data_IF_825854640710
#
_entry.id   IF_825854640710
#
_cell.length_a   1.000
_cell.length_b   1.000
_cell.length_c   1.000
_cell.angle_alpha   90.00
_cell.angle_beta   90.00
_cell.angle_gamma   90.00
#
_symmetry.space_group_name_H-M   'P 1'
#
loop_
_entity.id
_entity.type
_entity.pdbx_description
1 polymer ?
#
# COMPACT_ATOMS: atom_id res chain seq x y z
N UNK A 1 6.92 21.36 -24.97
CA UNK A 1 6.58 21.76 -23.95
C UNK A 1 5.42 20.92 -23.38
N UNK A 2 5.91 20.75 -22.18
CA UNK A 2 5.69 20.25 -21.06
C UNK A 2 3.81 20.55 -20.93
N UNK A 3 3.19 20.35 -21.18
CA UNK A 3 1.89 20.69 -20.36
C UNK A 3 1.58 20.89 -18.83
N UNK A 4 1.48 21.45 -18.35
CA UNK A 4 1.42 21.06 -16.64
C UNK A 4 0.44 20.64 -16.55
N UNK A 5 0.07 19.34 -15.95
CA UNK A 5 -0.96 18.59 -15.34
C UNK A 5 -1.92 19.80 -15.00
N UNK A 6 -1.11 20.12 -14.16
CA UNK A 6 -2.33 21.23 -13.14
C UNK A 6 -2.30 22.66 -14.02
N UNK A 7 -3.33 23.27 -14.81
CA UNK A 7 -3.53 24.50 -14.79
C UNK A 7 -2.95 25.66 -13.69
N UNK A 8 -2.70 26.53 -15.02
CA UNK A 8 -2.09 27.81 -13.84
C UNK A 8 -3.41 28.08 -12.77
N UNK A 9 -4.10 28.32 -13.75
CA UNK A 9 -5.76 29.06 -12.81
C UNK A 9 -6.50 27.70 -11.88
N UNK A 10 -5.74 26.42 -11.88
CA UNK A 10 -6.07 25.47 -10.50
C UNK A 10 -4.90 26.19 -9.40
N UNK A 11 -4.09 26.40 -9.94
CA UNK A 11 -2.87 26.26 -8.90
C UNK A 11 -3.20 27.82 -8.17
N UNK A 12 -3.14 28.85 -9.34
CA UNK A 12 -3.96 30.04 -8.39
C UNK A 12 -5.04 30.23 -7.41
N UNK A 13 -5.77 28.74 -7.41
CA UNK A 13 -7.38 28.82 -6.35
C UNK A 13 -7.12 27.80 -5.47
N UNK A 14 -6.25 26.70 -5.67
CA UNK A 14 -5.81 25.92 -4.45
C UNK A 14 -4.23 25.67 -4.22
N UNK A 15 -3.77 25.54 -2.81
CA UNK A 15 -2.33 25.34 -2.39
C UNK A 15 -1.64 24.06 -2.52
N UNK A 16 -2.61 22.62 -2.84
CA UNK A 16 -1.57 21.80 -3.39
C UNK A 16 -1.93 21.84 -4.85
N UNK A 17 -2.54 22.21 -5.41
CA UNK A 17 -2.81 22.83 -6.86
C UNK A 17 -1.15 23.54 -7.33
N UNK A 18 -1.59 24.82 -6.54
CA UNK A 18 0.07 25.01 -6.60
C UNK A 18 1.62 24.49 -6.66
N UNK A 19 1.31 23.97 -4.89
CA UNK A 19 2.64 22.76 -5.01
C UNK A 19 2.82 22.12 -5.70
N UNK A 20 1.82 21.25 -6.55
CA UNK A 20 2.30 20.78 -7.81
C UNK A 20 2.87 21.12 -9.24
N UNK A 21 2.20 22.44 -9.50
CA UNK A 21 2.67 23.20 -10.57
C UNK A 21 3.97 23.74 -10.25
N UNK A 22 3.61 24.14 -8.99
CA UNK A 22 5.43 24.59 -8.93
C UNK A 22 6.24 23.32 -9.03
N UNK A 23 6.24 21.86 -8.26
CA UNK A 23 6.91 21.10 -8.35
C UNK A 23 7.46 20.41 -10.16
N UNK A 24 6.29 20.47 -10.62
CA UNK A 24 6.13 20.28 -12.64
C UNK A 24 7.65 21.62 -12.86
N UNK A 25 7.20 22.46 -12.33
CA UNK A 25 8.40 23.81 -12.76
C UNK A 25 9.84 23.41 -12.29
N UNK A 26 9.61 22.14 -12.05
CA UNK A 26 11.59 22.15 -11.13
C UNK A 26 12.09 21.77 -12.04
N UNK A 27 13.27 22.24 -12.61
CA UNK A 27 13.97 21.92 -13.87
C UNK A 27 15.03 20.57 -13.32
N UNK A 28 15.63 20.75 -11.88
CA UNK A 28 16.30 19.70 -11.44
C UNK A 28 15.36 18.32 -11.51
N UNK A 29 16.01 16.84 -11.86
CA UNK A 29 15.64 15.50 -11.96
C UNK A 29 15.48 15.31 -10.33
N UNK A 30 16.34 15.17 -9.35
CA UNK A 30 16.24 15.21 -8.20
C UNK A 30 15.43 16.08 -7.14
N UNK A 31 15.10 17.57 -7.61
CA UNK A 31 14.19 18.56 -6.87
C UNK A 31 12.80 18.08 -7.78
N UNK A 32 12.44 17.96 -9.12
CA UNK A 32 11.29 17.48 -9.11
C UNK A 32 10.94 15.87 -8.27
N UNK A 33 11.35 15.25 -8.55
CA UNK A 33 11.40 14.08 -7.59
C UNK A 33 10.95 13.75 -6.20
N UNK A 34 12.03 14.81 -5.53
CA UNK A 34 12.10 15.32 -4.20
C UNK A 34 10.43 15.37 -3.87
N UNK A 35 10.46 16.70 -4.76
CA UNK A 35 8.74 17.72 -4.53
C UNK A 35 7.60 16.59 -4.91
N UNK A 36 7.68 15.95 -5.82
CA UNK A 36 6.48 14.92 -6.04
C UNK A 36 6.49 13.51 -5.10
N UNK A 37 7.09 13.20 -4.23
CA UNK A 37 7.28 12.64 -2.98
C UNK A 37 6.48 13.72 -1.71
N UNK A 38 6.48 15.15 -1.88
CA UNK A 38 5.54 15.61 -1.25
C UNK A 38 4.09 15.73 -1.66
N UNK A 39 4.26 15.96 -2.74
CA UNK A 39 2.55 15.95 -3.47
C UNK A 39 2.28 15.05 -4.08
N UNK A 40 2.16 14.29 -4.47
CA UNK A 40 1.24 12.99 -4.85
C UNK A 40 1.07 12.58 -3.61
N UNK A 41 1.39 11.95 -2.60
CA UNK A 41 0.50 11.50 -0.92
C UNK A 41 -0.90 12.29 -0.98
N UNK A 42 -0.91 13.74 -0.75
CA UNK A 42 -1.69 14.79 -0.74
C UNK A 42 -3.01 14.48 -1.39
N UNK A 43 -2.90 14.12 -2.78
CA UNK A 43 -3.71 14.19 -4.35
C UNK A 43 -4.34 12.77 -3.62
N UNK A 44 -3.40 11.53 -3.21
CA UNK A 44 -4.21 9.98 -3.12
C UNK A 44 -4.72 10.19 -1.54
N UNK A 45 -4.58 11.40 -0.97
CA UNK A 45 -5.49 11.58 0.10
C UNK A 45 -6.72 11.69 -0.31
N UNK A 46 -7.10 12.77 -1.03
CA UNK A 46 -8.32 13.58 -1.52
C UNK A 46 -8.78 12.58 -2.64
N UNK A 47 -8.49 11.52 -2.70
CA UNK A 47 -8.94 10.62 -3.54
C UNK A 47 -8.82 10.98 -5.07
N UNK A 48 -7.49 11.85 -5.41
CA UNK A 48 -7.28 12.02 -6.95
C UNK A 48 -6.45 10.62 -7.43
N UNK A 49 -6.65 9.93 -7.88
CA UNK A 49 -5.44 8.75 -7.99
C UNK A 49 -5.25 9.23 -9.16
N UNK A 50 -6.21 9.21 -10.36
CA UNK A 50 -5.29 9.33 -11.72
C UNK A 50 -4.31 10.42 -11.75
N UNK A 51 -4.58 11.78 -11.34
CA UNK A 51 -3.69 12.80 -11.23
C UNK A 51 -2.18 12.24 -10.81
N UNK A 52 -2.51 11.64 -9.51
CA UNK A 52 -1.05 10.79 -8.65
C UNK A 52 -0.43 10.06 -9.80
N UNK A 53 -0.89 8.93 -10.64
CA UNK A 53 -0.75 8.37 -11.52
C UNK A 53 0.70 9.31 -12.10
N UNK A 54 -0.41 10.50 -12.83
CA UNK A 54 0.21 10.99 -14.13
C UNK A 54 1.71 11.88 -13.27
N UNK A 55 0.85 12.65 -12.31
CA UNK A 55 2.27 13.46 -11.43
C UNK A 55 3.46 12.41 -11.31
N UNK A 56 3.41 11.06 -10.81
CA UNK A 56 4.48 10.27 -10.60
C UNK A 56 5.17 9.77 -11.84
N UNK A 57 4.25 9.53 -12.90
CA UNK A 57 5.29 9.24 -14.24
C UNK A 57 6.18 10.63 -15.15
N UNK A 58 5.71 11.96 -14.38
CA UNK A 58 6.90 12.97 -14.59
C UNK A 58 8.12 12.83 -14.02
N UNK A 59 8.13 11.43 -13.05
CA UNK A 59 9.51 11.72 -11.91
C UNK A 59 10.53 11.16 -12.79
N UNK A 60 11.62 11.59 -13.87
CA UNK A 60 12.83 10.85 -14.61
C UNK A 60 13.26 9.79 -13.30
N UNK A 61 13.74 9.64 -12.14
CA UNK A 61 14.00 9.06 -11.25
C UNK A 61 13.50 7.52 -11.15
N UNK A 62 13.53 6.19 -11.81
CA UNK A 62 12.48 5.51 -11.70
C UNK A 62 12.20 4.63 -10.42
N UNK A 63 13.40 4.92 -9.40
CA UNK A 63 13.41 4.35 -7.95
C UNK A 63 12.27 5.08 -7.25
N UNK A 64 12.38 6.21 -7.39
CA UNK A 64 11.57 7.36 -6.68
C UNK A 64 10.21 7.04 -7.88
N UNK A 65 9.75 7.25 -8.65
CA UNK A 65 8.33 7.17 -9.80
C UNK A 65 8.26 5.91 -9.00
N UNK A 66 8.37 4.59 -9.15
CA UNK A 66 7.67 3.05 -8.82
C UNK A 66 7.31 3.65 -7.28
N UNK A 67 8.47 3.92 -6.26
CA UNK A 67 7.71 4.50 -5.22
C UNK A 67 6.42 5.02 -4.89
N UNK A 68 6.75 6.14 -5.64
CA UNK A 68 5.08 6.51 -5.61
C UNK A 68 4.05 6.26 -6.73
N UNK A 69 4.13 5.56 -7.45
CA UNK A 69 3.09 4.15 -8.09
C UNK A 69 2.65 3.17 -6.96
N UNK A 70 3.89 2.81 -6.56
CA UNK A 70 3.54 1.91 -5.38
C UNK A 70 2.33 2.64 -4.45
N UNK A 71 2.85 3.47 -4.26
CA UNK A 71 1.20 4.37 -3.39
C UNK A 71 -0.03 4.68 -3.49
N UNK A 72 0.05 4.73 -5.46
CA UNK A 72 -1.28 5.16 -6.22
C UNK A 72 -1.79 3.89 -6.16
N UNK A 73 -1.03 2.77 -6.41
CA UNK A 73 -1.71 1.18 -6.65
C UNK A 73 -1.94 0.57 -5.06
N UNK A 74 -1.50 0.82 -4.22
CA UNK A 74 -2.11 0.74 -2.81
C UNK A 74 -3.41 1.55 -2.73
N UNK A 75 -3.74 2.51 -3.04
CA UNK A 75 -4.79 3.89 -3.18
C UNK A 75 -5.89 2.81 -3.92
N UNK A 76 -5.26 2.41 -4.83
CA UNK A 76 -6.37 2.02 -6.25
C UNK A 76 -7.37 0.71 -5.19
N UNK A 77 -6.68 -0.15 -4.48
CA UNK A 77 -6.87 -1.79 -3.90
C UNK A 77 -7.59 -1.22 -2.88
N UNK A 78 -7.48 0.01 -2.05
CA UNK A 78 -8.20 0.81 -1.29
C UNK A 78 -9.51 1.19 -1.42
N UNK A 79 -9.86 1.28 -2.96
CA UNK A 79 -11.36 1.42 -3.10
C UNK A 79 -11.92 1.04 -4.75
N UNK A 80 -11.47 -0.48 -4.32
CA UNK A 80 -11.66 -1.53 -5.55
C UNK A 80 -11.10 -1.60 -6.35
N UNK A 81 -10.66 -0.75 -6.99
CA UNK A 81 -10.05 -0.56 -8.39
C UNK A 81 -8.82 -1.85 -8.16
N UNK A 82 -8.87 -2.66 -8.34
CA UNK A 82 -7.95 -4.06 -8.16
C UNK A 82 -6.84 -4.26 -9.58
N UNK A 83 -7.86 -3.61 -10.74
CA UNK A 83 -7.06 -4.13 -11.93
C UNK A 83 -6.02 -3.04 -12.35
N UNK A 84 -6.54 -1.84 -11.72
CA UNK A 84 -5.80 -0.37 -12.54
C UNK A 84 -4.36 -0.70 -11.17
N UNK A 85 -4.22 -0.89 -10.17
CA UNK A 85 -3.93 -1.27 -8.95
C UNK A 85 -2.53 -2.55 -9.21
N UNK A 86 -3.16 -3.47 -10.25
CA UNK A 86 -2.25 -4.78 -10.84
C UNK A 86 -1.62 -4.09 -11.96
N UNK A 87 -1.95 -3.57 -12.58
CA UNK A 87 -1.58 -2.67 -13.90
C UNK A 87 -0.38 -1.62 -13.79
N UNK A 88 -0.73 -1.03 -13.23
CA UNK A 88 0.54 -0.34 -12.34
C UNK A 88 1.50 -0.88 -11.59
N UNK A 89 1.58 -2.34 -11.24
CA UNK A 89 2.83 -3.28 -10.36
C UNK A 89 3.11 -3.52 -11.60
N UNK A 90 2.64 -3.86 -12.36
CA UNK A 90 3.02 -4.61 -14.46
C UNK A 90 3.95 -4.01 -15.13
N UNK A 91 4.01 -2.79 -15.08
CA UNK A 91 4.09 -1.51 -15.52
C UNK A 91 5.58 -1.45 -15.03
N UNK A 92 5.65 -1.92 -13.29
CA UNK A 92 7.30 -1.58 -13.35
C UNK A 92 8.61 -2.71 -13.64
N UNK A 93 9.70 -2.10 -14.01
CA UNK A 93 10.55 -2.80 -14.02
C UNK A 93 11.30 -4.22 -13.32
N UNK A 94 11.33 -2.93 -11.95
CA UNK A 94 12.18 -3.84 -11.08
C UNK A 94 11.61 -5.05 -10.22
N UNK A 95 11.66 -6.04 -10.53
CA UNK A 95 10.95 -7.02 -9.69
C UNK A 95 11.02 -6.93 -8.13
N UNK A 96 12.03 -6.05 -7.59
CA UNK A 96 11.84 -6.16 -6.20
C UNK A 96 11.13 -5.17 -6.10
N UNK A 97 10.68 -3.96 -6.21
CA UNK A 97 9.64 -2.95 -6.45
C UNK A 97 8.01 -3.75 -6.83
N UNK A 98 7.81 -4.56 -7.67
CA UNK A 98 7.12 -5.21 -8.34
C UNK A 98 6.43 -6.21 -6.79
N UNK A 99 7.50 -6.83 -6.13
CA UNK A 99 7.29 -7.39 -4.55
C UNK A 99 6.92 -6.82 -3.80
N UNK A 100 7.25 -5.60 -3.75
CA UNK A 100 7.00 -4.51 -2.65
C UNK A 100 5.40 -3.78 -3.42
N UNK A 101 5.10 -3.75 -4.41
CA UNK A 101 3.89 -3.20 -4.41
C UNK A 101 2.81 -3.94 -4.15
N UNK A 102 2.93 -5.51 -4.97
CA UNK A 102 1.80 -6.55 -4.12
C UNK A 102 1.82 -6.62 -2.70
N UNK A 103 2.82 -6.96 -2.10
CA UNK A 103 2.80 -6.82 -0.63
C UNK A 103 1.88 -5.55 -0.12
N UNK A 104 2.15 -4.45 -0.11
CA UNK A 104 1.22 -3.04 0.16
C UNK A 104 -0.38 -3.40 0.01
N UNK A 105 -0.63 -3.63 -1.91
CA UNK A 105 -1.82 -4.18 -1.89
C UNK A 105 -2.52 -4.71 -1.20
N UNK A 106 -1.79 -6.49 -0.94
CA UNK A 106 -2.12 -7.30 -0.46
C UNK A 106 -2.49 -7.09 1.19
N UNK A 107 -1.48 -6.00 1.89
CA UNK A 107 -1.99 -5.45 3.30
C UNK A 107 -2.86 -4.68 3.34
N UNK A 108 -3.24 -3.87 1.72
CA UNK A 108 -4.15 -3.19 2.26
C UNK A 108 -5.68 -4.04 2.24
N UNK A 109 -5.27 -4.96 1.41
CA UNK A 109 -7.33 -4.96 0.82
C UNK A 109 -6.91 -5.91 2.95
N UNK A 110 -6.18 -6.93 2.54
CA UNK A 110 -6.51 -7.62 4.46
C UNK A 110 -6.76 -6.37 5.45
N UNK A 111 -6.22 -5.22 5.54
CA UNK A 111 -6.58 -4.30 6.52
C UNK A 111 -8.23 -3.95 6.22
N UNK A 112 -8.69 -3.88 5.21
CA UNK A 112 -9.82 -3.07 4.75
C UNK A 112 -11.07 -4.53 5.00
N UNK A 113 -10.58 -5.78 5.01
CA UNK A 113 -11.30 -7.44 5.35
C UNK A 113 -11.47 -7.91 4.26
N UNK A 114 -10.94 -7.17 3.14
CA UNK A 114 -10.65 -8.43 1.16
C UNK A 114 -9.92 -9.18 1.96
N UNK A 115 -10.21 -10.25 2.88
CA UNK A 115 -9.69 -11.45 2.79
C UNK A 115 -9.34 -12.06 1.78
N UNK A 116 -10.11 -12.50 0.78
CA UNK A 116 -10.37 -13.37 -0.30
C UNK A 116 -9.33 -12.62 -1.33
N UNK A 117 -9.37 -11.02 -1.60
CA UNK A 117 -8.78 -10.81 -2.62
C UNK A 117 -6.94 -10.42 -1.80
N UNK A 118 -6.78 -10.21 -0.26
CA UNK A 118 -5.67 -10.17 -0.11
C UNK A 118 -5.07 -11.82 -0.39
N UNK A 119 -5.82 -12.50 -0.21
CA UNK A 119 -5.11 -14.67 -0.24
C UNK A 119 -4.59 -14.49 -2.01
N UNK A 120 -5.55 -13.93 -3.02
CA UNK A 120 -5.46 -14.14 -4.27
C UNK A 120 -4.38 -13.38 -4.93
N UNK A 121 -4.06 -12.33 -3.89
CA UNK A 121 -2.27 -11.42 -4.39
C UNK A 121 -1.36 -11.69 -3.86
N UNK A 122 -1.56 -12.19 -2.56
CA UNK A 122 -0.31 -13.45 -1.87
C UNK A 122 -0.33 -14.97 -2.40
N UNK A 123 -1.22 -15.38 -3.24
CA UNK A 123 -0.25 -16.48 -4.20
C UNK A 123 0.07 -16.26 -4.81
N UNK A 124 0.19 -14.92 -5.56
CA UNK A 124 1.10 -14.69 -6.85
C UNK A 124 2.04 -13.78 -6.29
N UNK A 125 2.75 -14.40 -5.05
CA UNK A 125 3.88 -13.93 -4.56
C UNK A 125 4.52 -14.73 -4.30
N UNK A 126 6.26 -14.76 -4.70
CA UNK A 126 6.94 -16.02 -3.77
C UNK A 126 7.04 -15.50 -2.75
N UNK A 127 7.21 -14.39 -1.85
CA UNK A 127 7.62 -14.43 -0.72
C UNK A 127 6.31 -13.19 0.21
N UNK A 128 4.90 -14.05 0.45
CA UNK A 128 3.52 -13.96 0.78
C UNK A 128 3.31 -13.54 2.24
N UNK A 129 4.55 -14.05 3.12
CA UNK A 129 4.66 -14.08 4.34
C UNK A 129 4.09 -13.08 5.04
N UNK A 130 4.30 -12.08 4.92
CA UNK A 130 4.00 -10.50 5.19
C UNK A 130 2.45 -10.40 4.72
N UNK A 131 1.85 -10.60 4.04
CA UNK A 131 0.21 -10.48 4.17
C UNK A 131 -0.48 -11.22 4.17
N UNK A 132 -0.14 -12.95 4.55
CA UNK A 132 -0.55 -13.69 5.36
C UNK A 132 -0.55 -13.18 6.33
N UNK A 133 0.17 -12.89 7.06
CA UNK A 133 0.65 -12.12 8.58
C UNK A 133 -0.48 -11.43 8.40
N UNK A 134 -0.60 -10.44 8.02
CA UNK A 134 -1.84 -9.03 7.97
C UNK A 134 -3.52 -9.60 8.41
N UNK A 135 -3.57 -11.03 6.92
CA UNK A 135 -4.34 -11.35 6.43
C UNK A 135 -5.47 -12.19 8.34
N UNK A 136 -4.17 -12.99 8.99
CA UNK A 136 -4.49 -13.43 9.88
C UNK A 136 -4.88 -12.68 11.25
N UNK A 137 -4.15 -11.45 11.65
CA UNK A 137 -4.27 -10.04 11.87
C UNK A 137 -5.86 -9.83 12.07
N UNK A 138 -6.44 -9.37 10.98
CA UNK A 138 -7.38 -9.28 10.57
C UNK A 138 -8.92 -10.17 10.37
N UNK A 139 -8.68 -11.53 10.21
CA UNK A 139 -9.45 -12.42 10.98
C UNK A 139 -9.67 -12.63 12.40
N UNK A 140 -8.69 -12.33 12.60
CA UNK A 140 -8.64 -12.76 14.00
C UNK A 140 -9.32 -11.11 15.05
N UNK A 141 -8.97 -9.84 14.49
CA UNK A 141 -9.80 -8.86 14.85
C UNK A 141 -11.41 -8.84 14.56
N UNK A 142 -11.61 -9.84 13.35
CA UNK A 142 -12.95 -9.86 13.28
C UNK A 142 -13.78 -11.21 13.93
N UNK A 143 -13.23 -11.71 14.65
CA UNK A 143 -13.51 -13.00 15.43
C UNK A 143 -13.40 -14.65 14.93
N UNK A 144 -12.48 -14.72 13.96
CA UNK A 144 -12.38 -15.44 13.25
C UNK A 144 -11.17 -16.27 13.49
N UNK A 145 -10.96 -16.67 14.85
CA UNK A 145 -9.88 -17.07 15.40
C UNK A 145 -9.59 -18.06 14.73
N UNK A 146 -10.22 -19.42 14.14
CA UNK A 146 -9.86 -20.36 13.58
C UNK A 146 -9.42 -20.17 12.29
N UNK A 147 -9.95 -19.48 11.50
CA UNK A 147 -9.29 -18.74 10.44
C UNK A 147 -8.07 -18.34 10.45
N UNK A 148 -7.97 -17.61 11.19
CA UNK A 148 -6.51 -16.75 11.30
C UNK A 148 -5.15 -17.90 11.63
N UNK A 149 -5.48 -19.16 12.44
CA UNK A 149 -4.93 -19.61 13.16
C UNK A 149 -4.44 -20.78 11.96
N UNK A 150 -5.28 -20.98 10.92
CA UNK A 150 -5.23 -21.85 9.76
C UNK A 150 -4.00 -20.89 8.72
N UNK A 151 -4.16 -19.54 8.68
CA UNK A 151 -3.33 -18.78 7.78
C UNK A 151 -2.07 -18.37 8.55
N UNK A 152 -2.16 -18.45 10.10
CA UNK A 152 -0.61 -18.43 10.61
C UNK A 152 0.05 -19.73 10.36
N UNK A 153 -0.70 -20.62 10.36
CA UNK A 153 -0.24 -22.01 9.94
C UNK A 153 0.36 -22.40 8.54
N UNK A 154 0.05 -21.09 7.68
CA UNK A 154 0.59 -21.03 6.18
C UNK A 154 1.96 -20.61 6.11
N UNK A 155 2.16 -19.78 6.94
CA UNK A 155 3.41 -18.90 6.94
C UNK A 155 4.61 -19.59 7.41
N UNK A 156 5.70 -19.83 6.27
CA UNK A 156 6.76 -20.56 6.82
C UNK A 156 7.68 -20.03 7.29
N UNK A 157 7.83 -18.21 6.99
CA UNK A 157 8.82 -17.57 7.30
C UNK A 157 8.74 -17.22 9.16
N UNK A 158 9.16 -17.93 10.29
CA UNK A 158 9.14 -17.94 12.07
C UNK A 158 8.37 -16.41 12.23
N UNK A 159 9.43 -15.18 11.81
CA UNK A 159 9.37 -14.30 12.47
C UNK A 159 8.03 -13.04 11.41
N UNK A 160 7.75 -13.37 10.40
CA UNK A 160 6.36 -13.39 10.39
C UNK A 160 4.92 -13.68 11.21
N UNK A 161 5.23 -14.94 11.14
CA UNK A 161 4.31 -15.71 12.19
C UNK A 161 4.47 -15.31 13.29
N UNK A 162 5.93 -15.44 14.47
CA UNK A 162 5.78 -14.39 15.22
C UNK A 162 5.11 -13.14 15.41
N UNK A 163 5.10 -12.39 14.25
CA UNK A 163 4.75 -11.15 14.42
C UNK A 163 2.76 -11.11 14.34
N UNK A 164 2.83 -12.43 13.41
CA UNK A 164 1.30 -12.50 13.26
C UNK A 164 0.49 -12.53 14.74
N UNK A 165 1.14 -13.56 15.60
CA UNK A 165 0.68 -14.27 16.88
C UNK A 165 0.95 -12.84 17.64
N UNK A 166 1.76 -11.82 17.99
CA UNK A 166 1.97 -10.95 19.07
C UNK A 166 1.23 -10.17 18.74
N UNK A 167 0.85 -9.71 17.44
CA UNK A 167 -0.30 -8.64 17.44
C UNK A 167 -1.56 -9.20 17.29
N UNK A 168 -2.08 -10.46 16.85
CA UNK A 168 -3.12 -11.18 17.64
C UNK A 168 -3.47 -11.09 18.96
N UNK A 169 -2.28 -11.35 19.70
CA UNK A 169 -2.27 -11.44 20.89
C UNK A 169 -2.48 -9.75 21.99
N UNK A 170 -1.88 -8.81 21.38
CA UNK A 170 -2.26 -7.46 21.44
C UNK A 170 -3.81 -6.84 21.16
N UNK A 171 -4.46 -7.87 20.35
CA UNK A 171 -5.60 -7.26 19.87
C UNK A 171 -6.19 -7.74 20.98
N UNK A 172 -6.60 -9.30 21.34
CA UNK A 172 -7.25 -9.72 22.50
C UNK A 172 -6.92 -9.07 23.59
N UNK A 173 -5.61 -8.85 24.14
CA UNK A 173 -5.59 -7.64 25.55
C UNK A 173 -6.33 -6.87 25.06
N UNK A 174 -6.71 -5.96 24.23
CA UNK A 174 -7.40 -4.94 23.66
C UNK A 174 -8.66 -4.85 24.11
N UNK A 175 -9.10 -6.13 23.75
CA UNK A 175 -10.87 -6.65 23.75
C UNK A 175 -10.96 -7.39 25.63
N UNK A 176 -9.82 -7.51 26.21
CA UNK A 176 -10.03 -8.07 27.56
C UNK A 176 -9.80 -9.36 27.42
N UNK A 177 -9.79 -9.97 26.65
CA UNK A 177 -9.71 -11.73 26.14
C UNK A 177 -8.22 -12.71 26.59
N UNK A 178 -7.68 -12.39 27.82
CA UNK A 178 -6.33 -12.65 28.73
C UNK A 178 -6.58 -14.62 27.94
N UNK A 179 -7.36 -14.89 28.47
CA UNK A 179 -7.11 -16.11 27.95
C UNK A 179 -6.53 -16.83 26.58
N UNK A 180 -7.17 -15.68 26.17
CA UNK A 180 -7.13 -15.71 24.11
C UNK A 180 -5.68 -15.78 23.98
N UNK A 181 -5.38 -14.31 24.50
CA UNK A 181 -3.76 -13.59 24.24
C UNK A 181 -2.83 -14.45 24.92
N UNK A 182 -2.99 -15.17 25.95
CA UNK A 182 -1.77 -15.78 26.59
C UNK A 182 -1.57 -17.39 25.78
N UNK A 183 -2.79 -18.27 25.03
CA UNK A 183 -2.59 -18.94 24.05
C UNK A 183 -2.07 -18.65 22.78
N UNK A 184 -2.16 -17.41 22.76
CA UNK A 184 -1.40 -17.05 21.12
C UNK A 184 0.26 -16.98 21.41
N UNK A 185 0.90 -16.81 22.48
CA UNK A 185 2.00 -16.83 23.20
C UNK A 185 2.60 -17.71 23.84
N UNK A 186 2.01 -19.10 23.65
CA UNK A 186 2.85 -19.98 24.29
C UNK A 186 3.41 -21.04 23.21
#
# INVERSE_FOLDING_TARGET
>A
MSEHFISRSDAESDLLACAAYLAESIQSSDGRAQAMLAVVPRYLAKGEVDLAAELSNTVDDPFVRDRLLIAVAEKCASIDDDEYALQLVEAMDDPGMQAQARERIGLKLAEEGSIEKAHAVADQMDHRDNVLAGIAIRQHADGKAADALATVGEIGFSSAAAHAFVAMAAASIEKEEFENAANLLE
#
